data_IF_590716409508
#
_entry.id   IF_590716409508
#
_cell.length_a   1.000
_cell.length_b   1.000
_cell.length_c   1.000
_cell.angle_alpha   90.00
_cell.angle_beta   90.00
_cell.angle_gamma   90.00
#
_symmetry.space_group_name_H-M   'P 1'
#
loop_
_entity.id
_entity.type
_entity.pdbx_description
1 polymer ?
#
# COMPACT_ATOMS: atom_id res chain seq x y z
N UNK A 1 -12.97 8.29 -5.18
CA UNK A 1 -12.14 9.51 -5.46
C UNK A 1 -10.99 9.62 -6.27
N UNK A 2 -10.57 10.80 -6.85
CA UNK A 2 -9.56 11.10 -7.89
C UNK A 2 -8.23 11.08 -7.82
N UNK A 3 -7.66 10.59 -8.60
CA UNK A 3 -6.28 10.23 -8.23
C UNK A 3 -5.63 10.97 -7.60
N UNK A 4 -5.76 12.84 -8.33
CA UNK A 4 -4.71 13.91 -7.98
C UNK A 4 -5.03 14.29 -5.96
N UNK A 5 -6.29 14.09 -5.59
CA UNK A 5 -6.81 13.80 -4.75
C UNK A 5 -6.08 12.62 -3.48
N UNK A 6 -5.74 11.68 -4.28
CA UNK A 6 -5.06 10.74 -3.56
C UNK A 6 -3.63 10.55 -3.19
N UNK A 7 -2.95 11.35 -4.53
CA UNK A 7 -1.31 11.38 -4.62
C UNK A 7 -1.22 12.11 -4.18
N UNK A 8 -2.03 13.70 -3.59
CA UNK A 8 -1.74 14.96 -2.45
C UNK A 8 -2.04 14.17 -1.12
N UNK A 9 -2.56 13.33 -1.09
CA UNK A 9 -2.57 13.09 0.54
C UNK A 9 -1.26 12.02 0.66
N UNK A 10 -0.55 11.74 -0.74
CA UNK A 10 0.87 11.26 -0.17
C UNK A 10 1.86 12.10 -0.01
N UNK A 11 1.70 13.76 -0.11
CA UNK A 11 2.43 14.04 -0.54
C UNK A 11 3.54 14.51 0.91
N UNK A 12 4.69 14.63 0.92
CA UNK A 12 5.42 14.97 1.81
C UNK A 12 6.10 13.55 2.69
N UNK A 13 5.85 12.39 1.94
CA UNK A 13 6.67 11.42 2.14
C UNK A 13 7.75 11.07 1.00
N UNK A 14 8.45 10.83 1.74
CA UNK A 14 9.66 10.29 0.14
C UNK A 14 9.10 8.75 -0.15
N UNK A 15 8.59 8.26 -0.97
CA UNK A 15 7.95 7.23 -1.73
C UNK A 15 9.66 6.99 -2.64
N UNK A 16 9.88 5.66 -2.56
CA UNK A 16 10.97 4.81 -3.36
C UNK A 16 10.45 5.41 -5.32
N UNK A 17 11.46 5.60 -6.23
CA UNK A 17 11.37 5.80 -7.04
C UNK A 17 10.28 4.62 -7.73
N UNK A 18 10.72 3.66 -7.50
CA UNK A 18 10.08 2.16 -7.66
C UNK A 18 9.88 1.00 -6.42
N UNK A 19 8.89 0.75 -6.02
CA UNK A 19 8.61 -0.14 -4.84
C UNK A 19 8.83 -1.36 -5.83
N UNK A 20 9.54 -2.13 -4.97
CA UNK A 20 9.39 -3.94 -4.94
C UNK A 20 8.37 -4.56 -5.38
N UNK A 21 8.13 -5.29 -6.71
CA UNK A 21 6.71 -5.62 -7.06
C UNK A 21 6.16 -6.50 -6.03
N UNK A 22 7.25 -7.76 -5.39
CA UNK A 22 7.21 -8.77 -4.16
C UNK A 22 5.82 -7.91 -3.29
N UNK A 23 6.75 -6.89 -2.72
CA UNK A 23 6.03 -5.81 -1.77
C UNK A 23 5.09 -5.46 -2.05
N UNK A 24 4.43 -5.19 -3.55
CA UNK A 24 3.44 -4.66 -3.46
C UNK A 24 1.89 -5.73 -3.95
N UNK A 25 2.72 -6.80 -4.86
CA UNK A 25 2.07 -7.86 -4.37
C UNK A 25 1.40 -8.47 -3.52
N UNK A 26 2.32 -8.70 -2.29
CA UNK A 26 1.59 -8.79 -1.16
C UNK A 26 0.49 -7.69 0.17
N UNK A 27 0.93 -6.27 -0.58
CA UNK A 27 0.43 -5.33 -0.15
C UNK A 27 -1.24 -5.51 -0.71
N UNK A 28 -1.26 -5.98 -2.23
CA UNK A 28 -2.27 -6.09 -2.91
C UNK A 28 -3.28 -7.61 -2.17
N UNK A 29 -2.68 -8.45 -1.97
CA UNK A 29 -3.41 -10.02 -0.90
C UNK A 29 -3.49 -9.27 0.03
N UNK A 30 -2.86 -8.53 0.83
CA UNK A 30 -3.27 -7.69 2.30
C UNK A 30 -4.87 -7.76 2.40
N UNK A 31 -5.05 -6.45 1.41
CA UNK A 31 -6.62 -5.92 1.35
C UNK A 31 -7.41 -7.12 0.72
N UNK A 32 -7.38 -7.85 0.40
CA UNK A 32 -7.97 -9.26 0.64
C UNK A 32 -8.40 -9.78 1.78
N UNK A 33 -7.11 -9.60 2.68
CA UNK A 33 -7.90 -10.27 4.16
C UNK A 33 -8.50 -9.13 5.06
N UNK A 34 -8.05 -7.50 4.60
CA UNK A 34 -8.36 -6.35 5.32
C UNK A 34 -10.20 -6.22 5.36
N UNK A 35 -10.32 -5.58 6.44
CA UNK A 35 -12.04 -5.58 6.87
C UNK A 35 -12.72 -6.82 7.07
N UNK A 36 -11.89 -7.47 6.53
CA UNK A 36 -12.78 -9.20 7.43
C UNK A 36 -12.72 -9.56 8.50
N UNK A 37 -12.10 -8.90 9.92
CA UNK A 37 -11.80 -9.08 10.87
C UNK A 37 -12.28 -7.46 11.70
N UNK A 38 -12.80 -8.04 13.20
CA UNK A 38 -13.87 -7.15 13.93
C UNK A 38 -12.79 -5.86 14.44
N UNK A 39 -11.51 -6.02 14.86
CA UNK A 39 -10.73 -4.84 15.96
C UNK A 39 -9.68 -4.24 14.71
N UNK A 40 -9.22 -2.92 15.66
CA UNK A 40 -8.23 -2.08 14.85
C UNK A 40 -6.82 -2.88 15.20
N UNK A 41 -6.43 -3.58 16.32
CA UNK A 41 -5.63 -4.18 16.45
C UNK A 41 -4.75 -5.18 15.30
N UNK A 42 -5.65 -5.61 14.29
CA UNK A 42 -5.66 -6.40 13.24
C UNK A 42 -4.65 -5.16 12.26
N UNK A 43 -4.54 -4.43 11.96
CA UNK A 43 -3.57 -3.36 11.42
C UNK A 43 -2.08 -3.74 11.40
N UNK A 44 -1.85 -4.00 12.62
CA UNK A 44 0.26 -3.83 12.38
C UNK A 44 0.27 -5.52 12.31
N UNK A 45 -0.50 -6.56 12.98
CA UNK A 45 -0.58 -8.19 12.66
C UNK A 45 -0.76 -8.37 10.89
N UNK A 46 -1.61 -7.64 10.55
CA UNK A 46 -1.92 -7.47 8.86
C UNK A 46 -0.48 -7.30 8.33
N UNK A 47 0.00 -6.48 8.36
CA UNK A 47 1.44 -5.69 7.85
C UNK A 47 2.32 -6.88 8.61
N UNK A 48 2.47 -7.43 9.55
CA UNK A 48 3.36 -8.20 9.81
C UNK A 48 2.96 -9.86 9.31
N UNK A 49 2.07 -10.12 9.07
CA UNK A 49 1.58 -11.53 8.30
C UNK A 49 1.51 -11.28 6.98
N UNK A 50 2.16 -10.19 5.98
CA UNK A 50 1.93 -10.21 4.83
C UNK A 50 3.48 -9.78 4.60
N UNK A 51 4.54 -9.66 5.82
CA UNK A 51 5.91 -9.64 5.06
C UNK A 51 6.28 -7.70 5.26
N UNK A 52 5.32 -7.02 5.71
CA UNK A 52 5.25 -5.69 5.30
C UNK A 52 5.68 -4.78 6.73
N UNK A 53 5.93 -6.01 8.29
CA UNK A 53 6.32 -5.42 9.06
C UNK A 53 7.87 -5.47 8.95
N UNK A 54 8.71 -4.84 9.83
CA UNK A 54 10.12 -4.29 9.84
C UNK A 54 10.90 -5.85 10.29
N UNK A 55 11.83 -5.80 9.67
CA UNK A 55 12.75 -7.15 10.27
C UNK A 55 14.24 -6.73 10.55
N UNK A 56 15.10 -7.35 11.30
CA UNK A 56 15.81 -7.20 11.74
C UNK A 56 16.60 -7.75 10.51
N UNK A 57 16.78 -8.68 10.03
CA UNK A 57 17.50 -8.78 8.38
C UNK A 57 17.01 -8.38 7.20
N UNK A 58 15.89 -7.19 7.20
CA UNK A 58 15.65 -6.15 6.42
C UNK A 58 17.02 -5.24 5.94
N UNK A 59 17.59 -5.54 4.61
CA UNK A 59 18.10 -4.34 4.50
C UNK A 59 17.74 -2.96 4.32
N UNK A 60 18.41 -1.57 4.59
CA UNK A 60 17.82 -0.16 4.57
C UNK A 60 17.45 0.25 3.52
N UNK A 61 17.09 -0.33 2.24
CA UNK A 61 16.44 0.36 1.46
C UNK A 61 15.16 -0.80 1.52
N UNK A 62 15.17 -1.81 1.82
CA UNK A 62 13.78 -3.11 2.00
C UNK A 62 12.69 -2.27 3.04
N UNK A 63 13.55 -1.75 4.25
CA UNK A 63 12.81 -1.46 5.32
C UNK A 63 12.13 -0.13 5.41
N UNK A 64 12.77 1.17 4.41
CA UNK A 64 12.66 1.94 3.75
C UNK A 64 10.99 1.78 2.74
N UNK A 65 11.47 0.98 1.83
CA UNK A 65 10.05 0.90 1.05
C UNK A 65 9.08 -0.37 2.05
N UNK A 66 9.73 -0.83 2.81
CA UNK A 66 8.38 -1.11 3.69
C UNK A 66 7.22 -0.03 4.22
N UNK A 67 8.30 0.71 5.05
CA UNK A 67 7.79 1.49 5.72
C UNK A 67 7.13 2.62 4.92
N UNK A 68 6.99 2.83 3.41
CA UNK A 68 6.45 3.88 2.71
C UNK A 68 5.01 2.97 2.55
N UNK A 69 5.47 1.95 2.15
CA UNK A 69 3.73 1.17 1.67
C UNK A 69 2.85 1.10 2.98
N UNK A 70 3.47 0.67 3.88
CA UNK A 70 2.48 0.74 5.08
C UNK A 70 1.80 2.27 5.24
N UNK A 71 2.21 3.37 5.39
CA UNK A 71 2.20 4.47 4.87
C UNK A 71 0.83 4.78 4.11
N UNK A 72 1.15 4.10 2.93
CA UNK A 72 0.37 4.51 0.87
C UNK A 72 -1.05 3.46 1.93
N UNK A 73 -0.82 1.83 2.21
CA UNK A 73 -1.64 1.11 3.00
C UNK A 73 -3.00 1.78 3.53
N UNK A 74 -2.07 2.34 4.86
CA UNK A 74 -2.74 3.11 5.69
C UNK A 74 -3.93 4.25 5.09
N UNK A 75 -3.22 4.64 4.35
CA UNK A 75 -4.05 6.03 3.82
C UNK A 75 -5.16 5.42 3.13
N UNK A 76 -5.01 4.42 2.20
CA UNK A 76 -5.80 3.99 1.56
C UNK A 76 -6.99 3.61 2.27
N UNK A 77 -6.72 2.60 3.27
CA UNK A 77 -7.86 2.59 4.49
C UNK A 77 -8.53 3.20 5.04
N UNK A 78 -7.95 4.78 5.13
CA UNK A 78 -8.55 5.75 5.33
C UNK A 78 -9.40 6.44 4.28
N UNK A 79 -9.07 6.20 3.33
CA UNK A 79 -9.74 6.66 2.22
C UNK A 79 -11.38 6.59 1.47
N UNK A 80 -11.62 5.47 2.29
CA UNK A 80 -12.62 4.66 2.46
C UNK A 80 -12.53 3.96 0.72
N UNK A 81 -11.54 3.59 0.55
CA UNK A 81 -11.16 2.35 -1.08
C UNK A 81 -12.15 1.19 -0.30
N UNK A 82 -12.83 0.26 -1.81
CA UNK A 82 -13.30 -0.78 -0.91
C UNK A 82 -11.58 -1.57 -0.78
N UNK A 83 -12.30 -2.99 -0.91
CA UNK A 83 -10.55 -4.07 -0.78
C UNK A 83 -10.04 -4.47 -2.47
N UNK A 84 -11.43 -4.34 -2.89
CA UNK A 84 -10.54 -4.44 -4.96
C UNK A 84 -9.61 -2.98 -4.81
N UNK A 85 -10.61 -2.20 -5.30
CA UNK A 85 -9.89 -1.21 -5.63
C UNK A 85 -8.61 -0.84 -5.07
N UNK A 86 -8.30 -1.21 -3.48
CA UNK A 86 -6.87 -0.96 -2.94
C UNK A 86 -6.35 -1.86 -3.18
N UNK A 87 -6.69 -3.59 -3.62
CA UNK A 87 -5.94 -4.00 -4.16
C UNK A 87 -5.63 -4.04 -5.14
N UNK A 88 -6.09 -3.77 -6.44
CA UNK A 88 -5.96 -3.55 -7.51
C UNK A 88 -4.84 -1.94 -7.94
N UNK A 89 -5.35 -1.10 -6.86
CA UNK A 89 -4.87 0.05 -6.87
C UNK A 89 -3.09 0.14 -6.45
N UNK A 90 -2.77 -0.86 -5.55
CA UNK A 90 -1.52 -0.78 -4.74
C UNK A 90 -0.51 -2.26 -5.76
N UNK A 91 -1.70 -3.28 -6.48
CA UNK A 91 -0.33 -3.73 -7.62
C UNK A 91 0.21 -3.21 -8.47
N UNK A 92 -0.26 -2.45 -9.04
CA UNK A 92 -0.12 -0.99 -10.18
C UNK A 92 0.41 0.21 -9.65
N UNK A 93 0.79 0.32 -8.36
CA UNK A 93 1.69 1.73 -7.26
C UNK A 93 2.66 1.89 -8.40
N UNK A 94 3.65 0.89 -9.01
CA UNK A 94 4.70 1.74 -10.02
C UNK A 94 3.73 2.78 -11.21
N UNK A 95 3.16 2.35 -11.44
CA UNK A 95 2.70 2.22 -12.61
C UNK A 95 1.38 3.39 -12.96
N UNK A 96 0.67 4.14 -11.42
CA UNK A 96 0.00 5.40 -10.88
C UNK A 96 0.21 6.03 -12.41
N UNK A 97 1.73 6.35 -11.95
CA UNK A 97 2.25 7.78 -12.93
C UNK A 97 2.27 7.27 -14.40
N UNK A 98 2.19 6.28 -14.82
CA UNK A 98 2.56 6.11 -16.48
C UNK A 98 1.45 6.49 -17.22
N UNK A 99 2.03 7.36 -18.50
CA UNK A 99 0.61 7.91 -19.25
C UNK A 99 0.16 6.55 -19.70
N UNK A 100 -1.65 6.77 -19.94
CA UNK A 100 -2.16 5.47 -20.24
C UNK A 100 -2.77 4.56 -19.05
N UNK A 101 -2.60 4.56 -17.28
CA UNK A 101 -3.01 4.35 -16.37
C UNK A 101 -4.42 4.72 -16.64
N UNK A 102 -5.07 3.72 -15.87
CA UNK A 102 -7.00 3.81 -16.32
C UNK A 102 -6.37 3.91 -14.78
N UNK A 103 -7.08 5.34 -14.14
CA UNK A 103 -7.49 5.12 -12.08
C UNK A 103 -8.79 3.97 -12.55
N UNK A 104 -8.87 4.07 -11.01
CA UNK A 104 -10.34 3.33 -10.73
C UNK A 104 -11.24 3.63 -10.83
N UNK A 105 -12.54 2.94 -11.84
CA UNK A 105 -14.17 3.91 -12.05
C UNK A 105 -14.89 4.29 -11.15
#
# INVERSE_FOLDING_TARGET
>A
MREEDFLQQLEGIILPETFDQDLLDRAAEMFGKWGKARHMNEREHLFESFGLGSRLEDSPEVKMQKAALRYVCTRMMQAQFSRREASDLIRNFNRIKDPGYKWLE
#
